data_IF_161530729639
#
_entry.id   IF_161530729639
#
_cell.length_a   1.000
_cell.length_b   1.000
_cell.length_c   1.000
_cell.angle_alpha   90.00
_cell.angle_beta   90.00
_cell.angle_gamma   90.00
#
_symmetry.space_group_name_H-M   'P 1'
#
loop_
_entity.id
_entity.type
_entity.pdbx_description
1 polymer ?
#
# COMPACT_ATOMS: atom_id res chain seq x y z
N UNK A 1 -0.69 10.51 31.39
CA UNK A 1 -1.88 11.27 30.53
C UNK A 1 -1.58 12.47 30.16
N UNK A 2 -0.70 12.32 28.82
CA UNK A 2 -0.60 13.68 27.86
C UNK A 2 0.08 13.18 26.63
N UNK A 3 -0.44 12.51 25.67
CA UNK A 3 0.27 12.07 24.03
C UNK A 3 -0.52 11.41 23.89
N UNK A 4 -0.98 11.88 22.31
CA UNK A 4 -1.88 11.72 21.71
C UNK A 4 -3.24 12.78 21.43
N UNK A 5 -2.47 14.12 20.86
CA UNK A 5 -3.28 15.05 20.19
C UNK A 5 -2.60 15.79 19.03
N UNK A 6 -2.62 16.09 17.87
CA UNK A 6 -2.04 16.81 17.15
C UNK A 6 -1.65 18.34 17.86
N UNK A 7 -0.75 18.45 18.25
CA UNK A 7 -0.10 19.82 18.30
C UNK A 7 1.62 19.46 18.26
N UNK A 8 2.33 20.76 17.79
CA UNK A 8 3.78 20.33 17.40
C UNK A 8 4.40 20.37 19.39
N UNK A 9 4.68 19.15 19.89
CA UNK A 9 5.21 19.64 21.10
C UNK A 9 6.52 18.62 21.18
N UNK A 10 7.55 19.00 20.12
CA UNK A 10 8.86 18.45 20.06
C UNK A 10 9.73 19.28 21.27
N UNK A 11 9.48 19.65 22.85
CA UNK A 11 10.32 19.86 23.28
C UNK A 11 10.60 18.98 24.80
N UNK A 12 10.50 17.76 24.49
CA UNK A 12 10.87 16.28 25.72
C UNK A 12 11.58 15.36 25.40
N UNK A 13 12.77 15.76 25.63
CA UNK A 13 13.92 14.58 25.28
C UNK A 13 14.25 14.03 26.66
N UNK A 14 13.82 12.87 26.82
CA UNK A 14 14.30 12.17 27.75
C UNK A 14 15.91 12.94 28.74
N UNK A 15 15.75 12.86 29.78
CA UNK A 15 16.72 13.56 30.45
C UNK A 15 17.91 12.15 31.26
N UNK A 16 17.41 10.90 30.62
CA UNK A 16 18.03 9.91 31.22
C UNK A 16 18.78 9.01 30.09
N UNK A 17 19.97 9.16 29.99
CA UNK A 17 21.00 8.72 28.75
C UNK A 17 20.31 6.58 28.69
N UNK A 18 19.78 5.99 29.71
CA UNK A 18 18.91 4.61 29.52
C UNK A 18 18.14 5.06 28.47
N UNK A 19 17.15 6.18 29.08
CA UNK A 19 15.41 7.18 28.23
C UNK A 19 15.57 6.98 26.93
N UNK A 20 17.27 7.52 26.26
CA UNK A 20 17.27 8.09 24.97
C UNK A 20 17.67 6.73 24.29
N UNK A 21 18.26 5.85 24.24
CA UNK A 21 19.07 4.72 23.80
C UNK A 21 17.36 3.92 23.66
N UNK A 22 16.53 3.81 24.32
CA UNK A 22 15.34 3.34 24.79
C UNK A 22 14.31 4.05 23.28
N UNK A 23 13.84 5.00 23.38
CA UNK A 23 13.37 5.87 22.02
C UNK A 23 13.65 5.70 21.12
N UNK A 24 15.25 5.53 20.75
CA UNK A 24 15.82 5.58 19.51
C UNK A 24 15.80 4.00 19.02
N UNK A 25 15.97 3.16 19.79
CA UNK A 25 14.76 1.47 19.11
C UNK A 25 13.81 1.75 19.05
N UNK A 26 12.58 2.05 20.11
CA UNK A 26 11.33 2.49 19.73
C UNK A 26 11.53 2.91 18.74
N UNK A 27 11.92 4.34 17.83
CA UNK A 27 11.39 4.87 16.86
C UNK A 27 11.75 3.88 15.57
N UNK A 28 13.06 3.36 15.95
CA UNK A 28 13.49 2.31 14.69
C UNK A 28 12.49 1.20 14.48
N UNK A 29 12.01 0.54 15.94
CA UNK A 29 11.04 -0.69 15.24
C UNK A 29 9.71 -0.34 15.55
N UNK A 30 9.26 1.22 15.35
CA UNK A 30 7.74 1.48 14.96
C UNK A 30 7.99 1.65 13.43
N UNK A 31 9.36 2.05 12.81
CA UNK A 31 9.19 2.59 11.30
C UNK A 31 9.61 1.28 10.52
N UNK A 32 10.25 0.42 11.22
CA UNK A 32 10.53 -1.39 10.55
C UNK A 32 9.21 -1.63 10.40
N UNK A 33 8.48 -2.00 11.50
CA UNK A 33 7.20 -2.24 11.56
C UNK A 33 5.94 -1.68 9.94
N UNK A 34 6.10 -0.32 9.88
CA UNK A 34 5.09 0.11 9.09
C UNK A 34 5.62 0.39 7.58
N UNK A 35 7.13 0.04 7.81
CA UNK A 35 7.59 -0.36 6.34
C UNK A 35 7.24 -1.41 5.72
N UNK A 36 7.05 -2.39 6.52
CA UNK A 36 6.57 -4.42 5.93
C UNK A 36 5.39 -3.84 6.16
N UNK A 37 5.02 -3.48 6.88
CA UNK A 37 3.16 -2.97 6.84
C UNK A 37 2.56 -2.87 5.20
N UNK A 38 3.66 -1.50 4.47
CA UNK A 38 3.00 -0.97 3.82
C UNK A 38 3.40 -1.64 2.87
N UNK A 39 5.13 -2.28 2.76
CA UNK A 39 5.32 -3.36 1.44
C UNK A 39 4.66 -4.03 1.28
N UNK A 40 3.93 -5.28 2.52
CA UNK A 40 2.96 -6.20 2.32
C UNK A 40 1.57 -5.56 1.58
N UNK A 41 1.12 -4.39 2.33
CA UNK A 41 -0.19 -3.99 1.50
C UNK A 41 0.24 -3.57 -0.07
N UNK A 42 1.24 -3.25 -0.65
CA UNK A 42 1.63 -2.48 -1.82
C UNK A 42 2.03 -3.96 -2.64
N UNK A 43 2.55 -5.25 -2.37
CA UNK A 43 2.79 -6.27 -2.88
C UNK A 43 1.50 -6.96 -2.84
N UNK A 44 0.79 -7.25 -1.71
CA UNK A 44 -1.51 -7.82 -2.45
C UNK A 44 -1.99 -7.04 -3.53
N UNK A 45 -1.68 -5.46 -3.45
CA UNK A 45 -2.20 -5.05 -4.11
C UNK A 45 -1.66 -5.47 -5.66
N UNK A 46 -0.47 -5.00 -5.57
CA UNK A 46 0.29 -5.88 -7.06
C UNK A 46 0.04 -6.95 -7.69
N UNK A 47 -0.17 -7.89 -6.74
CA UNK A 47 -0.62 -9.34 -7.20
C UNK A 47 -2.02 -9.86 -7.75
N UNK A 48 -2.92 -8.66 -6.91
CA UNK A 48 -4.35 -8.47 -8.02
C UNK A 48 -4.52 -7.99 -8.95
N UNK A 49 -3.24 -6.89 -9.21
CA UNK A 49 -3.71 -6.29 -10.47
C UNK A 49 -3.04 -6.82 -12.11
N UNK A 50 -2.58 -7.60 -11.57
CA UNK A 50 -1.76 -8.38 -12.94
C UNK A 50 -2.39 -10.28 -12.34
N UNK A 51 -3.40 -10.44 -12.71
CA UNK A 51 -3.86 -11.75 -12.68
C UNK A 51 -2.99 -12.43 -13.24
N UNK A 52 -2.12 -13.71 -13.05
CA UNK A 52 -1.39 -13.91 -14.11
C UNK A 52 -2.11 -15.30 -14.59
N UNK A 53 -2.88 -15.51 -15.52
CA UNK A 53 -3.45 -17.27 -15.55
C UNK A 53 -2.15 -18.19 -16.34
N UNK A 54 -2.40 -19.30 -15.80
CA UNK A 54 -1.06 -20.24 -16.46
C UNK A 54 -1.97 -20.86 -18.05
N UNK A 55 -1.54 -20.79 -18.99
CA UNK A 55 -1.89 -21.79 -20.22
C UNK A 55 -1.84 -22.65 -20.50
N UNK A 56 -0.42 -23.13 -19.79
CA UNK A 56 0.27 -24.53 -19.45
C UNK A 56 -0.40 -25.22 -18.57
N UNK A 57 -1.18 -25.93 -19.05
CA UNK A 57 -1.52 -27.34 -18.21
C UNK A 57 -2.92 -27.06 -17.83
N UNK A 58 -3.78 -25.79 -17.81
CA UNK A 58 -4.69 -25.39 -18.00
C UNK A 58 -5.78 -25.77 -19.02
N UNK A 59 -6.98 -26.35 -17.89
CA UNK A 59 -8.31 -26.61 -19.13
C UNK A 59 -9.14 -25.77 -20.37
N UNK A 60 -8.44 -25.56 -20.89
CA UNK A 60 -9.36 -24.87 -22.17
C UNK A 60 -10.13 -25.07 -23.21
N UNK A 61 -11.55 -24.60 -23.43
CA UNK A 61 -12.64 -24.54 -23.98
C UNK A 61 -12.32 -24.11 -25.38
N UNK A 62 -12.54 -24.83 -26.40
CA UNK A 62 -12.66 -24.69 -27.60
C UNK A 62 -13.58 -25.39 -28.69
N UNK A 63 -14.09 -24.56 -29.86
CA UNK A 63 -15.05 -24.65 -30.44
C UNK A 63 -14.34 -26.25 -31.40
N UNK A 64 -15.28 -27.19 -31.88
CA UNK A 64 -14.82 -28.12 -32.75
C UNK A 64 -14.01 -27.42 -33.90
N UNK A 65 -13.30 -28.12 -34.61
CA UNK A 65 -12.66 -27.61 -36.00
C UNK A 65 -11.96 -26.58 -36.06
N UNK A 66 -11.47 -25.77 -34.94
CA UNK A 66 -11.50 -24.62 -34.88
C UNK A 66 -9.59 -24.61 -34.52
N UNK A 67 -9.24 -23.28 -35.22
CA UNK A 67 -7.38 -22.96 -35.26
C UNK A 67 -6.73 -23.34 -34.20
N UNK A 68 -8.07 -22.75 -33.16
CA UNK A 68 -7.51 -21.99 -31.37
C UNK A 68 -7.28 -23.83 -30.94
N UNK A 69 -7.65 -24.77 -31.43
CA UNK A 69 -7.72 -26.18 -30.80
C UNK A 69 -5.97 -26.38 -31.01
N UNK A 70 -5.78 -26.19 -32.44
CA UNK A 70 -4.52 -26.30 -33.14
C UNK A 70 -3.21 -25.37 -31.97
N UNK A 71 -3.71 -24.04 -31.59
CA UNK A 71 -3.13 -23.54 -31.10
C UNK A 71 -2.66 -23.14 -29.74
N UNK A 72 -3.57 -24.26 -28.84
CA UNK A 72 -4.12 -24.55 -27.79
C UNK A 72 -2.77 -25.85 -27.53
N UNK A 73 -2.79 -26.92 -28.34
CA UNK A 73 -1.98 -28.05 -28.20
C UNK A 73 -0.62 -27.76 -28.29
N UNK A 74 -0.18 -26.52 -29.20
CA UNK A 74 0.96 -26.05 -29.29
C UNK A 74 1.71 -25.20 -27.88
N UNK A 75 0.46 -24.79 -27.42
CA UNK A 75 0.94 -23.72 -26.14
C UNK A 75 0.78 -24.90 -24.95
N UNK A 76 0.89 -26.32 -25.29
CA UNK A 76 0.69 -27.14 -23.96
C UNK A 76 -0.36 -26.94 -22.89
N UNK A 77 -1.37 -26.81 -23.37
CA UNK A 77 -3.04 -26.91 -22.58
C UNK A 77 -3.42 -27.83 -22.80
N UNK A 78 -4.75 -27.99 -21.74
CA UNK A 78 -5.17 -29.34 -21.45
C UNK A 78 -6.67 -29.15 -22.69
N UNK A 79 -6.73 -29.42 -23.58
CA UNK A 79 -8.18 -28.98 -24.42
C UNK A 79 -9.67 -29.77 -24.00
N UNK A 80 -10.48 -29.27 -24.02
CA UNK A 80 -11.72 -29.44 -24.07
C UNK A 80 -12.71 -29.13 -25.46
N UNK A 81 -13.45 -30.07 -25.84
CA UNK A 81 -14.38 -29.97 -27.21
C UNK A 81 -15.22 -29.65 -26.74
N UNK A 82 -15.66 -28.34 -27.34
CA UNK A 82 -17.08 -27.74 -27.39
C UNK A 82 -17.78 -27.82 -29.15
N UNK A 83 -19.27 -27.93 -28.77
CA UNK A 83 -20.40 -28.06 -30.83
C UNK A 83 -20.02 -26.63 -30.81
N UNK A 84 -20.51 -25.69 -29.56
CA UNK A 84 -20.99 -24.32 -29.72
C UNK A 84 -20.29 -23.81 -28.95
N UNK A 85 -20.46 -22.00 -29.11
CA UNK A 85 -19.93 -21.21 -28.07
C UNK A 85 -20.45 -21.02 -27.07
N UNK A 86 -22.03 -21.35 -27.15
CA UNK A 86 -22.70 -21.29 -25.64
C UNK A 86 -22.44 -22.63 -24.88
N UNK A 87 -21.71 -23.51 -25.22
CA UNK A 87 -21.48 -24.65 -24.15
C UNK A 87 -20.04 -24.33 -23.38
N UNK A 88 -19.45 -23.49 -24.26
CA UNK A 88 -18.00 -22.74 -23.67
C UNK A 88 -18.94 -21.94 -22.40
N UNK A 89 -19.14 -20.94 -22.95
CA UNK A 89 -19.44 -19.77 -21.58
C UNK A 89 -20.03 -20.58 -21.33
N UNK A 90 -21.61 -22.02 -20.58
CA UNK A 90 -22.10 -22.28 -19.43
C UNK A 90 -20.83 -23.00 -19.18
N UNK A 91 -19.67 -23.85 -19.39
CA UNK A 91 -18.70 -24.21 -19.17
C UNK A 91 -17.88 -23.64 -17.89
N UNK A 92 -17.62 -22.65 -18.22
CA UNK A 92 -16.85 -21.36 -17.76
C UNK A 92 -17.76 -20.50 -16.52
N UNK A 93 -18.95 -20.82 -16.56
CA UNK A 93 -19.54 -20.03 -15.54
C UNK A 93 -19.87 -21.59 -14.51
N UNK A 94 -19.87 -22.54 -14.54
CA UNK A 94 -19.96 -23.93 -14.02
C UNK A 94 -18.26 -24.46 -13.47
N UNK A 95 -17.55 -23.42 -13.85
CA UNK A 95 -16.01 -23.77 -13.27
C UNK A 95 -15.46 -24.93 -14.02
N UNK A 96 -16.19 -25.79 -15.35
CA UNK A 96 -16.06 -26.71 -15.44
C UNK A 96 -14.32 -26.42 -16.50
N UNK A 97 -13.90 -25.66 -16.86
CA UNK A 97 -13.02 -25.34 -17.38
C UNK A 97 -12.45 -23.89 -17.34
N UNK A 98 -11.15 -24.04 -17.39
CA UNK A 98 -10.29 -22.98 -16.63
C UNK A 98 -10.51 -21.35 -17.31
N UNK A 99 -10.61 -21.64 -19.04
CA UNK A 99 -10.47 -20.86 -19.92
C UNK A 99 -11.26 -21.23 -20.74
N UNK A 100 -11.17 -20.43 -21.94
CA UNK A 100 -11.61 -20.52 -23.62
C UNK A 100 -10.52 -19.40 -24.40
N UNK A 101 -10.07 -20.37 -25.75
CA UNK A 101 -9.68 -19.58 -26.64
C UNK A 101 -10.79 -19.49 -27.69
N UNK A 102 -11.01 -18.09 -28.21
CA UNK A 102 -12.37 -18.01 -28.65
C UNK A 102 -11.59 -16.46 -29.36
N UNK A 103 -11.87 -16.61 -31.06
CA UNK A 103 -11.22 -15.54 -32.08
C UNK A 103 -11.98 -13.88 -31.28
N UNK A 104 -11.67 -12.98 -31.66
CA UNK A 104 -12.03 -11.94 -31.63
C UNK A 104 -12.95 -11.44 -32.20
N UNK A 105 -13.28 -11.64 -33.46
CA UNK A 105 -14.33 -11.59 -34.17
C UNK A 105 -15.78 -11.90 -33.51
N UNK A 106 -15.56 -13.22 -33.38
CA UNK A 106 -16.49 -14.35 -32.48
C UNK A 106 -16.65 -13.77 -31.26
N UNK A 107 -16.47 -13.46 -30.38
CA UNK A 107 -16.34 -12.88 -28.99
C UNK A 107 -16.77 -11.79 -29.73
N UNK A 108 -16.93 -10.55 -30.36
CA UNK A 108 -17.69 -9.08 -30.85
C UNK A 108 -19.20 -9.54 -31.40
N UNK A 109 -19.19 -11.21 -31.95
CA UNK A 109 -20.36 -11.06 -32.62
C UNK A 109 -21.64 -11.78 -31.59
N UNK A 110 -20.99 -12.14 -30.11
CA UNK A 110 -21.33 -12.70 -29.45
C UNK A 110 -21.03 -12.14 -27.83
N UNK A 111 -21.20 -10.68 -28.00
CA UNK A 111 -21.02 -9.75 -26.73
C UNK A 111 -21.98 -9.82 -25.68
N UNK A 112 -23.25 -10.13 -26.24
CA UNK A 112 -24.37 -10.16 -24.97
C UNK A 112 -23.68 -11.62 -24.36
N UNK A 113 -22.95 -12.79 -24.65
CA UNK A 113 -23.11 -13.77 -23.83
C UNK A 113 -22.04 -13.50 -22.46
N UNK A 114 -21.46 -13.02 -23.31
CA UNK A 114 -19.81 -12.26 -21.80
C UNK A 114 -20.20 -11.17 -20.96
N UNK A 115 -20.88 -9.95 -21.86
CA UNK A 115 -21.38 -8.92 -20.86
C UNK A 115 -21.93 -9.01 -20.05
N UNK A 116 -22.80 -10.06 -19.62
CA UNK A 116 -23.80 -9.94 -18.73
C UNK A 116 -23.06 -10.98 -17.51
N UNK A 117 -22.20 -11.72 -17.78
CA UNK A 117 -21.44 -12.99 -16.60
C UNK A 117 -20.16 -11.90 -16.36
N UNK A 118 -19.81 -12.84 -15.36
CA UNK A 118 -18.46 -12.38 -14.78
C UNK A 118 -17.72 -12.75 -15.08
N UNK A 119 -17.38 -12.99 -17.04
CA UNK A 119 -16.57 -13.61 -17.84
C UNK A 119 -15.26 -12.48 -18.35
N UNK A 120 -13.91 -12.42 -18.27
CA UNK A 120 -13.02 -11.50 -18.62
C UNK A 120 -12.33 -12.13 -19.63
N UNK A 121 -11.87 -11.07 -20.47
CA UNK A 121 -11.05 -11.14 -21.46
C UNK A 121 -9.54 -11.20 -20.47
N UNK A 122 -8.60 -12.25 -20.50
CA UNK A 122 -7.39 -12.43 -19.53
C UNK A 122 -6.34 -11.78 -20.26
N UNK A 123 -6.29 -12.21 -21.60
CA UNK A 123 -5.06 -11.97 -22.90
C UNK A 123 -5.43 -12.31 -24.06
N UNK A 124 -4.92 -11.21 -25.09
CA UNK A 124 -4.99 -11.50 -26.42
C UNK A 124 -3.34 -12.02 -26.99
N UNK A 125 -3.84 -13.37 -27.75
CA UNK A 125 -2.54 -13.76 -28.19
C UNK A 125 -2.58 -13.26 -29.68
N UNK A 126 -1.70 -13.14 -30.26
CA UNK A 126 -1.33 -12.90 -31.57
C UNK A 126 -1.14 -14.19 -32.13
N UNK A 127 -2.37 -14.48 -32.92
CA UNK A 127 -1.82 -15.73 -34.05
C UNK A 127 -2.58 -15.45 -35.28
N UNK A 128 -1.79 -15.39 -36.47
CA UNK A 128 -2.20 -15.19 -37.93
C UNK A 128 -3.22 -16.22 -38.24
N UNK A 129 -4.91 -15.32 -38.20
CA UNK A 129 -6.20 -16.07 -38.81
C UNK A 129 -6.26 -15.72 -40.09
N UNK A 130 -6.50 -16.73 -41.14
CA UNK A 130 -7.29 -16.43 -42.35
C UNK A 130 -8.77 -16.36 -42.38
N UNK A 131 -9.33 -15.43 -42.44
CA UNK A 131 -10.90 -16.08 -42.87
C UNK A 131 -10.87 -15.47 -44.43
N UNK A 132 -11.74 -16.44 -44.50
CA UNK A 132 -11.90 -17.01 -46.35
C UNK A 132 -13.69 -17.37 -46.36
N UNK A 133 -13.72 -17.41 -48.12
CA UNK A 133 -15.05 -18.01 -48.46
C UNK A 133 -15.14 -19.11 -48.85
N UNK A 134 -15.67 -20.19 -48.64
CA UNK A 134 -15.96 -21.68 -49.29
C UNK A 134 -16.92 -21.43 -50.17
N UNK A 135 -16.63 -21.66 -51.59
CA UNK A 135 -17.30 -22.05 -52.47
C UNK A 135 -17.63 -23.32 -53.29
N UNK A 136 -18.67 -23.63 -53.83
CA UNK A 136 -18.62 -25.28 -54.18
C UNK A 136 -17.83 -24.98 -55.58
N UNK A 137 -17.50 -26.60 -56.03
CA UNK A 137 -16.11 -27.01 -56.74
C UNK A 137 -16.16 -26.15 -58.09
N UNK A 138 -17.48 -26.09 -58.72
CA UNK A 138 -18.06 -25.91 -59.91
C UNK A 138 -18.16 -24.33 -60.05
N UNK A 139 -18.37 -23.40 -58.78
CA UNK A 139 -18.04 -21.91 -59.00
C UNK A 139 -16.72 -21.25 -58.80
N UNK A 140 -16.08 -21.44 -60.35
CA UNK A 140 -14.58 -20.85 -60.80
C UNK A 140 -14.88 -19.50 -61.02
N UNK A 141 -16.33 -18.89 -61.85
CA UNK A 141 -15.84 -17.45 -61.90
C UNK A 141 -17.03 -16.73 -60.56
N UNK A 142 -17.81 -17.51 -59.53
CA UNK A 142 -17.70 -16.81 -58.44
C UNK A 142 -16.46 -16.51 -58.11
N UNK A 143 -15.33 -17.87 -57.50
CA UNK A 143 -14.53 -17.26 -56.97
C UNK A 143 -13.50 -16.12 -57.86
N UNK A 144 -13.68 -15.97 -58.96
CA UNK A 144 -12.72 -15.13 -59.53
C UNK A 144 -12.91 -13.71 -59.18
N UNK A 145 -14.06 -13.91 -59.26
CA UNK A 145 -15.00 -12.45 -59.06
C UNK A 145 -15.04 -11.75 -57.68
N UNK A 146 -15.20 -12.74 -56.97
CA UNK A 146 -14.82 -12.51 -55.20
C UNK A 146 -13.66 -12.21 -54.95
N UNK A 147 -12.63 -12.64 -55.48
CA UNK A 147 -11.08 -12.69 -54.92
C UNK A 147 -10.76 -11.33 -55.94
N UNK A 148 -11.63 -10.82 -57.14
CA UNK A 148 -11.00 -9.74 -57.70
C UNK A 148 -11.64 -8.57 -57.02
N UNK A 149 -12.74 -8.84 -56.70
CA UNK A 149 -13.67 -7.77 -55.64
C UNK A 149 -12.62 -7.66 -54.56
N UNK A 150 -12.44 -8.49 -53.42
CA UNK A 150 -11.80 -8.19 -52.22
C UNK A 150 -10.28 -6.74 -52.46
N UNK A 151 -9.81 -7.55 -53.91
CA UNK A 151 -8.64 -6.98 -54.67
C UNK A 151 -8.48 -5.44 -54.71
N UNK A 152 -10.33 -5.93 -55.34
CA UNK A 152 -9.97 -3.98 -55.88
C UNK A 152 -10.69 -3.31 -55.14
N UNK A 153 -11.30 -3.86 -54.11
CA UNK A 153 -11.73 -2.45 -52.78
C UNK A 153 -11.92 -3.18 -51.68
N UNK A 154 -10.28 -3.16 -51.14
CA UNK A 154 -10.27 -2.83 -50.16
C UNK A 154 -10.57 -2.82 -48.76
N UNK A 155 -10.63 -1.47 -49.06
CA UNK A 155 -11.28 0.05 -48.33
C UNK A 155 -13.16 -0.29 -48.03
N UNK A 156 -13.83 -0.83 -48.95
CA UNK A 156 -15.13 -0.99 -48.61
C UNK A 156 -15.09 -2.41 -47.41
N UNK A 157 -14.16 -3.66 -48.04
CA UNK A 157 -14.32 -4.78 -47.44
C UNK A 157 -13.87 -4.32 -45.83
N UNK A 158 -12.77 -3.47 -45.73
CA UNK A 158 -12.18 -3.05 -44.40
C UNK A 158 -13.40 -1.94 -43.18
N UNK A 159 -14.08 -1.29 -44.34
CA UNK A 159 -14.98 -0.29 -43.56
C UNK A 159 -16.35 -1.37 -43.28
N UNK A 160 -16.83 -2.10 -44.36
CA UNK A 160 -17.96 -3.14 -43.54
C UNK A 160 -17.41 -4.36 -42.38
N UNK A 161 -16.34 -4.62 -42.25
CA UNK A 161 -15.86 -5.69 -41.27
C UNK A 161 -16.10 -4.56 -40.12
N UNK A 162 -14.95 -3.39 -40.10
CA UNK A 162 -15.20 -2.29 -38.60
C UNK A 162 -16.47 -1.57 -38.43
N UNK A 163 -17.38 -1.43 -39.23
CA UNK A 163 -18.59 -1.10 -38.70
C UNK A 163 -19.65 -2.04 -38.04
N UNK A 164 -19.01 -3.70 -38.16
CA UNK A 164 -19.93 -4.62 -37.08
C UNK A 164 -19.30 -4.75 -35.89
N UNK A 165 -17.60 -4.77 -36.06
CA UNK A 165 -16.75 -4.87 -34.58
C UNK A 165 -16.87 -3.56 -33.86
N UNK A 166 -17.32 -4.22 -32.51
CA UNK A 166 -17.50 -3.51 -31.31
C UNK A 166 -16.23 -3.92 -30.83
N UNK A 167 -15.38 -2.88 -30.84
CA UNK A 167 -13.95 -2.76 -29.23
C UNK A 167 -14.35 -3.68 -28.37
N UNK A 168 -13.76 -4.34 -27.68
CA UNK A 168 -13.35 -5.09 -26.90
C UNK A 168 -13.61 -4.45 -25.45
N UNK A 169 -13.89 -4.41 -25.07
CA UNK A 169 -13.65 -3.81 -23.72
C UNK A 169 -14.25 -4.57 -22.11
N UNK A 170 -13.42 -5.08 -21.66
CA UNK A 170 -13.88 -5.54 -20.17
C UNK A 170 -14.58 -4.81 -19.50
N UNK A 171 -15.56 -5.45 -18.93
CA UNK A 171 -16.50 -4.41 -17.62
C UNK A 171 -15.82 -4.08 -16.76
N UNK A 172 -14.31 -4.89 -16.71
CA UNK A 172 -13.65 -3.99 -15.73
C UNK A 172 -12.77 -2.85 -16.42
N UNK A 173 -12.85 -2.30 -17.53
CA UNK A 173 -11.46 -1.57 -18.14
C UNK A 173 -11.77 -0.50 -18.10
N UNK A 174 -13.37 0.11 -17.48
CA UNK A 174 -13.69 1.86 -17.05
C UNK A 174 -13.12 2.28 -16.03
N UNK A 175 -12.82 1.12 -14.81
CA UNK A 175 -11.97 1.25 -13.67
C UNK A 175 -10.59 0.84 -13.78
N UNK A 176 -10.03 1.57 -13.12
CA UNK A 176 -8.36 1.27 -13.26
C UNK A 176 -8.27 -0.09 -12.18
N UNK A 177 -7.67 -1.67 -12.99
CA UNK A 177 -7.45 -3.00 -12.12
C UNK A 177 -7.04 -2.61 -10.98
N UNK A 178 -5.87 -1.37 -10.98
CA UNK A 178 -5.97 -0.91 -9.47
C UNK A 178 -6.48 -0.72 -8.48
N UNK A 179 -7.53 0.53 -8.93
CA UNK A 179 -8.98 0.39 -8.08
C UNK A 179 -9.49 -0.70 -7.54
N UNK A 180 -10.21 -1.74 -8.65
CA UNK A 180 -10.66 -2.90 -8.37
C UNK A 180 -10.05 -3.60 -7.39
N UNK A 181 -8.54 -3.62 -7.57
CA UNK A 181 -7.82 -4.50 -6.94
C UNK A 181 -7.40 -3.82 -5.30
N UNK A 182 -7.59 -2.69 -5.62
CA UNK A 182 -7.64 -2.18 -4.13
C UNK A 182 -8.81 -2.66 -3.00
N UNK A 183 -10.29 -2.15 -3.61
CA UNK A 183 -11.19 -2.67 -3.38
C UNK A 183 -11.16 -4.00 -3.01
N UNK A 184 -10.66 -4.87 -4.05
CA UNK A 184 -11.23 -6.25 -3.47
C UNK A 184 -10.28 -6.39 -2.25
N UNK A 185 -8.77 -5.92 -1.66
CA UNK A 185 -7.94 -6.13 -1.09
C UNK A 185 -8.89 -5.10 0.58
N UNK A 186 -9.53 -4.53 0.41
CA UNK A 186 -10.03 -3.98 1.36
C UNK A 186 -11.31 -4.61 2.12
N UNK A 187 -12.14 -5.16 0.66
CA UNK A 187 -13.16 -5.93 1.13
C UNK A 187 -13.16 -7.10 1.17
N UNK A 188 -12.03 -8.17 0.88
CA UNK A 188 -12.03 -9.37 1.39
C UNK A 188 -11.31 -10.04 2.23
N UNK A 189 -12.50 -9.87 3.45
CA UNK A 189 -12.84 -9.77 5.30
C UNK A 189 -12.06 -10.39 5.78
N UNK A 190 -11.17 -11.68 5.15
CA UNK A 190 -10.42 -12.64 6.01
C UNK A 190 -9.02 -11.96 6.33
N UNK A 191 -8.15 -11.64 4.77
CA UNK A 191 -7.04 -11.44 4.94
C UNK A 191 -7.09 -9.61 5.43
N UNK A 192 -7.79 -8.94 5.17
CA UNK A 192 -7.66 -7.84 5.17
C UNK A 192 -7.83 -7.58 7.28
N UNK A 193 -8.81 -8.04 7.40
CA UNK A 193 -9.32 -8.13 8.92
C UNK A 193 -8.12 -8.91 9.90
N UNK A 194 -7.27 -9.35 9.51
CA UNK A 194 -6.52 -10.62 9.91
C UNK A 194 -4.84 -9.41 10.04
N UNK A 195 -4.78 -8.98 8.71
CA UNK A 195 -4.28 -8.20 8.47
C UNK A 195 -3.93 -6.45 9.29
N UNK A 196 -4.54 -6.01 9.76
CA UNK A 196 -5.30 -4.72 10.39
C UNK A 196 -5.55 -5.48 11.41
N UNK A 197 -5.99 -6.98 11.95
CA UNK A 197 -6.22 -6.98 13.86
C UNK A 197 -4.62 -7.73 14.38
N UNK A 198 -3.54 -7.87 13.18
CA UNK A 198 -1.89 -8.60 13.60
C UNK A 198 -1.64 -7.06 13.64
N UNK A 199 -1.53 -6.09 13.23
CA UNK A 199 -1.08 -4.56 12.51
C UNK A 199 -1.46 -4.08 14.51
N UNK A 200 -2.28 -3.64 14.35
CA UNK A 200 -3.00 -3.40 15.66
C UNK A 200 -2.45 -4.10 17.07
N UNK A 201 -2.55 -5.06 16.76
CA UNK A 201 -2.01 -6.03 18.50
C UNK A 201 -0.42 -5.83 18.56
N UNK A 202 -0.21 -5.96 17.58
CA UNK A 202 1.32 -5.90 17.71
C UNK A 202 1.66 -4.17 18.26
N UNK A 203 1.11 -3.33 17.73
CA UNK A 203 1.07 -1.82 17.78
C UNK A 203 0.57 -1.77 19.67
N UNK A 204 -0.79 -2.62 19.96
CA UNK A 204 -1.12 -2.58 21.65
C UNK A 204 -0.34 -2.78 21.92
N UNK A 205 0.38 -4.33 21.99
CA UNK A 205 1.25 -4.73 22.77
C UNK A 205 2.80 -4.14 23.57
N UNK A 206 3.16 -3.20 22.11
CA UNK A 206 4.31 -2.64 21.91
C UNK A 206 3.76 -1.38 23.15
N UNK A 207 2.70 -0.71 22.71
CA UNK A 207 2.24 0.38 23.87
C UNK A 207 1.82 0.02 25.46
N UNK A 208 1.52 -1.08 25.27
CA UNK A 208 1.46 -2.33 26.46
C UNK A 208 3.19 -1.99 27.83
N UNK A 209 4.12 -2.29 26.76
CA UNK A 209 5.10 -3.09 27.24
C UNK A 209 5.90 -1.47 27.56
N UNK A 210 5.57 -0.20 26.57
CA UNK A 210 5.85 0.64 27.16
C UNK A 210 5.66 1.46 28.13
N UNK A 211 4.02 1.25 28.63
CA UNK A 211 3.38 2.02 29.84
C UNK A 211 3.81 0.87 31.91
N UNK A 212 4.01 -0.45 30.59
CA UNK A 212 4.74 -0.99 31.99
C UNK A 212 6.12 -0.56 32.48
N UNK A 213 7.25 -0.57 31.43
CA UNK A 213 8.25 0.33 31.54
C UNK A 213 8.26 1.54 32.25
N UNK A 214 7.48 2.61 31.71
CA UNK A 214 7.29 3.73 32.78
C UNK A 214 6.73 3.83 34.02
N UNK A 215 5.70 2.93 34.91
CA UNK A 215 5.37 1.92 35.27
C UNK A 215 6.05 1.67 36.54
N UNK A 216 7.03 0.89 36.12
CA UNK A 216 8.40 -0.12 36.66
C UNK A 216 9.29 1.30 36.66
N UNK A 217 9.48 2.03 35.71
CA UNK A 217 10.79 2.78 36.21
C UNK A 217 10.34 4.26 36.75
N UNK A 218 8.88 4.52 36.91
CA UNK A 218 8.82 5.64 38.03
C UNK A 218 8.83 4.75 39.59
N UNK A 219 8.58 3.59 39.40
CA UNK A 219 8.13 2.72 40.97
C UNK A 219 9.93 2.23 41.47
N UNK A 220 10.94 2.22 40.52
CA UNK A 220 12.02 1.92 40.97
C UNK A 220 12.94 3.10 41.80
N UNK A 221 12.68 4.33 40.52
CA UNK A 221 13.36 5.32 40.49
C UNK A 221 12.44 6.59 41.53
N UNK A 222 11.56 6.62 41.49
CA UNK A 222 10.79 7.22 42.97
C UNK A 222 11.70 7.47 44.45
N UNK A 223 11.96 5.81 44.56
CA UNK A 223 12.64 5.97 45.92
C UNK A 223 13.71 6.49 46.39
N UNK A 224 14.79 6.45 45.17
CA UNK A 224 15.59 7.45 45.00
C UNK A 224 15.40 9.11 45.07
N UNK A 225 14.73 9.53 44.76
CA UNK A 225 14.17 11.14 44.45
C UNK A 225 14.02 11.46 45.80
N UNK A 226 12.84 10.81 46.52
CA UNK A 226 12.57 10.78 47.70
C UNK A 226 13.78 10.31 49.27
N UNK A 227 14.90 9.64 48.51
CA UNK A 227 16.04 9.96 49.22
C UNK A 227 16.88 10.49 49.28
N UNK A 228 16.88 11.33 47.95
CA UNK A 228 17.96 12.39 47.68
C UNK A 228 17.45 13.73 48.35
N UNK A 229 16.01 13.70 48.36
CA UNK A 229 15.53 15.26 48.89
C UNK A 229 15.63 15.29 50.27
N UNK A 230 15.43 14.29 50.96
CA UNK A 230 15.95 13.82 52.43
C UNK A 230 16.68 14.08 52.78
N UNK A 231 17.94 13.69 52.35
CA UNK A 231 19.23 13.80 51.95
C UNK A 231 19.99 15.61 52.34
N UNK A 232 18.97 16.21 51.28
CA UNK A 232 19.19 17.74 51.28
C UNK A 232 18.67 18.03 52.89
N UNK A 233 17.16 18.06 52.87
CA UNK A 233 16.84 18.27 54.10
C UNK A 233 17.72 18.06 55.26
N UNK A 234 17.97 16.57 55.43
CA UNK A 234 18.73 16.45 56.49
C UNK A 234 20.16 17.26 56.51
N UNK A 235 20.66 18.06 55.30
CA UNK A 235 22.19 18.21 55.21
C UNK A 235 21.83 19.89 55.80
N UNK A 236 20.36 20.42 55.44
CA UNK A 236 20.11 21.49 56.06
C UNK A 236 19.80 21.88 57.46
N UNK A 237 18.70 20.64 57.52
CA UNK A 237 18.94 20.58 59.28
C UNK A 237 20.00 20.29 60.41
N UNK A 238 21.06 19.58 59.67
CA UNK A 238 22.71 19.50 60.08
C UNK A 238 23.43 21.12 60.29
N UNK A 239 23.23 21.72 59.06
CA UNK A 239 23.62 23.18 58.88
C UNK A 239 23.50 24.37 60.24
N UNK A 240 21.75 23.72 60.75
CA UNK A 240 20.95 24.44 61.08
C UNK A 240 21.30 24.54 63.03
N UNK A 241 21.84 23.10 63.29
CA UNK A 241 22.36 22.54 64.62
C UNK A 241 23.69 22.33 65.39
N UNK A 242 24.01 22.41 63.74
CA UNK A 242 25.70 22.66 64.07
C UNK A 242 26.32 24.34 63.81
N UNK A 243 25.86 25.09 64.26
CA UNK A 243 26.31 26.27 64.62
C UNK A 243 27.50 25.95 65.78
N UNK A 244 28.68 25.45 65.29
CA UNK A 244 29.73 25.72 65.82
C UNK A 244 31.06 25.20 65.07
N UNK A 245 32.09 26.10 64.46
CA UNK A 245 33.32 25.19 63.86
C UNK A 245 33.22 24.92 62.19
N UNK A 246 33.43 26.12 61.24
CA UNK A 246 34.73 26.12 60.10
C UNK A 246 34.40 27.29 59.62
N UNK A 247 35.05 28.22 59.69
CA UNK A 247 35.22 29.18 59.23
C UNK A 247 36.52 29.10 57.33
N UNK A 248 36.04 28.98 56.37
CA UNK A 248 36.83 29.43 55.19
C UNK A 248 36.13 29.53 53.88
N UNK A 249 34.92 29.35 53.68
CA UNK A 249 33.94 29.53 52.58
C UNK A 249 33.00 30.05 52.24
N UNK A 250 32.51 31.14 52.89
CA UNK A 250 31.37 32.19 53.20
C UNK A 250 31.65 33.47 52.03
N UNK A 251 32.60 34.15 52.05
CA UNK A 251 33.21 35.28 51.37
C UNK A 251 33.20 34.66 49.52
N UNK A 252 33.64 33.45 49.21
CA UNK A 252 33.56 33.37 47.70
C UNK A 252 32.69 33.43 46.90
N UNK A 253 31.42 32.77 47.44
CA UNK A 253 29.80 32.71 47.82
C UNK A 253 28.98 33.88 47.71
N UNK A 254 29.21 34.40 48.76
CA UNK A 254 28.50 36.04 48.38
C UNK A 254 29.15 37.03 47.26
N UNK A 255 30.51 37.04 47.08
CA UNK A 255 31.27 37.62 45.98
C UNK A 255 30.54 37.27 45.16
N UNK A 256 30.66 36.26 44.39
CA UNK A 256 29.75 35.45 42.88
C UNK A 256 28.23 35.86 42.88
N UNK A 257 27.72 36.05 44.10
CA UNK A 257 26.45 36.27 44.12
C UNK A 257 25.97 37.80 44.12
N UNK A 258 27.19 38.63 44.47
CA UNK A 258 26.82 40.28 43.78
C UNK A 258 27.14 40.09 42.64
N UNK A 259 28.65 39.76 42.10
CA UNK A 259 28.76 39.36 40.67
C UNK A 259 27.61 38.96 39.51
N UNK A 260 26.83 38.29 40.09
CA UNK A 260 25.82 37.71 39.32
C UNK A 260 24.47 39.09 38.83
N UNK A 261 24.02 39.27 40.14
CA UNK A 261 23.28 40.49 40.22
C UNK A 261 23.39 41.62 39.68
N UNK A 262 25.05 41.85 39.61
CA UNK A 262 25.02 43.54 39.15
C UNK A 262 25.16 43.10 37.60
N UNK A 263 26.04 42.46 36.67
CA UNK A 263 26.02 41.78 35.77
C UNK A 263 24.23 41.80 34.98
N UNK A 264 23.60 41.08 35.75
CA UNK A 264 21.85 40.72 35.45
C UNK A 264 21.42 41.94 35.72
N UNK A 265 21.42 43.27 36.39
CA UNK A 265 20.81 44.27 36.58
C UNK A 265 21.68 45.37 35.32
N UNK A 266 22.66 45.14 35.04
CA UNK A 266 23.40 45.73 33.65
C UNK A 266 22.91 45.04 32.33
N UNK A 267 22.70 44.42 32.52
CA UNK A 267 22.24 43.71 30.99
C UNK A 267 20.68 44.11 31.14
N UNK A 268 19.55 44.31 32.04
CA UNK A 268 18.46 44.13 32.19
C UNK A 268 18.54 45.87 31.71
N UNK A 269 18.94 46.80 32.04
CA UNK A 269 19.22 48.04 31.43
C UNK A 269 19.37 48.83 30.69
N UNK A 270 20.40 47.81 29.88
CA UNK A 270 20.55 47.89 28.37
C UNK A 270 19.60 47.38 27.38
N UNK A 271 19.05 46.32 27.93
CA UNK A 271 17.60 45.94 26.97
C UNK A 271 16.62 46.72 27.31
N UNK A 272 16.49 47.79 28.52
CA UNK A 272 15.46 48.36 28.50
C UNK A 272 15.75 49.55 27.56
N UNK A 273 17.25 50.07 27.74
CA UNK A 273 17.22 51.51 26.73
C UNK A 273 17.57 50.63 25.22
N UNK A 274 17.46 49.43 24.83
CA UNK A 274 17.19 49.08 23.81
C UNK A 274 15.51 49.20 23.61
N UNK A 275 14.89 48.63 23.57
CA UNK A 275 12.94 49.04 23.82
C UNK A 275 12.87 50.35 24.10
N UNK A 276 13.48 51.59 24.43
CA UNK A 276 12.55 52.63 24.75
C UNK A 276 12.94 53.61 23.67
N UNK A 277 13.62 53.42 22.32
CA UNK A 277 13.77 54.84 21.41
C UNK A 277 12.60 54.34 21.03
N UNK A 278 11.90 54.88 20.49
CA UNK A 278 10.57 55.28 19.16
C UNK A 278 11.14 55.05 17.85
N UNK A 279 10.99 54.60 17.63
CA UNK A 279 11.53 54.22 15.69
C UNK A 279 11.16 55.60 15.04
N UNK A 280 11.89 56.44 15.18
CA UNK A 280 11.60 57.98 14.06
C UNK A 280 12.89 57.74 13.05
N UNK A 281 11.82 57.96 11.76
CA UNK A 281 12.37 57.99 10.38
C UNK A 281 12.43 56.03 10.05
#
# INVERSE_FOLDING_TARGET
MRAIFLNSYGDRSPKSTLGRVFCILWIITGLIIISIFIAMVTASLSATTHPYFPIHGSLIGVVNGSEEYKLGVLMNAEMKIFSKIYDITDALLKSEIDGAFVDSFTITAHLNLIKDHPIRIERTIEHPVTYGIVLAGNSSQMAECSRRYIENYPRRVFQNIADHLKPLKNPSDSVSQEVVAAEGLFYEEGAFKLIVYCGVAILGVLVIAGFLYEYLAKKYLHPKRLRQENNYQNVELVKQTGADDQASGEGDLDELLQDYKTFHDTWVEKCKRLHGKPHGC
#
